data_IF_200001195582
#
_entry.id   IF_200001195582
#
_cell.length_a   1.000
_cell.length_b   1.000
_cell.length_c   1.000
_cell.angle_alpha   90.00
_cell.angle_beta   90.00
_cell.angle_gamma   90.00
#
_symmetry.space_group_name_H-M   'P 1'
#
loop_
_entity.id
_entity.type
_entity.pdbx_description
1 polymer ?
#
# COMPACT_ATOMS: atom_id res chain seq x y z
N UNK A 1 11.98 -37.00 -11.76
CA UNK A 1 10.81 -35.80 -12.34
C UNK A 1 10.89 -35.83 -10.83
N UNK A 2 11.13 -35.07 -10.01
CA UNK A 2 10.73 -34.34 -8.69
C UNK A 2 9.85 -34.34 -8.66
N UNK A 3 8.63 -34.85 -7.71
CA UNK A 3 6.97 -34.73 -7.34
C UNK A 3 7.06 -33.16 -7.36
N UNK A 4 5.74 -32.91 -7.94
CA UNK A 4 5.47 -31.67 -7.85
C UNK A 4 5.34 -30.84 -6.13
N UNK A 5 6.60 -30.71 -5.56
CA UNK A 5 6.71 -30.28 -4.45
C UNK A 5 5.35 -29.41 -3.99
N UNK A 6 4.37 -30.32 -3.52
CA UNK A 6 3.06 -29.26 -2.82
C UNK A 6 2.44 -28.38 -3.56
N UNK A 7 1.82 -27.94 -5.19
CA UNK A 7 1.61 -27.44 -5.78
C UNK A 7 0.59 -26.24 -4.80
N UNK A 8 -0.29 -26.76 -4.12
CA UNK A 8 -1.26 -26.52 -2.66
C UNK A 8 -0.13 -25.17 -2.34
N UNK A 9 0.91 -25.16 -1.63
CA UNK A 9 1.74 -24.22 -1.06
C UNK A 9 2.19 -22.95 -2.21
N UNK A 10 2.55 -23.76 -3.11
CA UNK A 10 3.62 -22.72 -4.08
C UNK A 10 2.25 -21.87 -4.47
N UNK A 11 1.40 -21.95 -4.68
CA UNK A 11 0.03 -21.31 -5.25
C UNK A 11 -0.49 -20.71 -4.08
N UNK A 12 -0.04 -20.79 -2.96
CA UNK A 12 -0.74 -20.24 -1.43
C UNK A 12 0.06 -19.26 -1.23
N UNK A 13 1.71 -19.20 -1.89
CA UNK A 13 2.21 -18.40 -1.16
C UNK A 13 2.24 -17.56 -2.69
N UNK A 14 2.13 -18.28 -3.40
CA UNK A 14 1.85 -16.64 -4.78
C UNK A 14 1.11 -15.64 -5.09
N UNK A 15 -0.26 -16.48 -3.77
CA UNK A 15 -1.35 -15.39 -3.59
C UNK A 15 -1.26 -14.57 -2.48
N UNK A 16 -0.22 -14.96 -1.47
CA UNK A 16 -0.05 -14.20 -0.63
C UNK A 16 0.59 -13.13 -1.08
N UNK A 17 1.81 -13.19 -2.26
CA UNK A 17 2.34 -12.23 -2.83
C UNK A 17 1.72 -11.07 -3.32
N UNK A 18 0.67 -12.01 -4.12
CA UNK A 18 -0.37 -10.57 -4.88
C UNK A 18 -1.60 -10.10 -3.83
N UNK A 19 -1.78 -10.31 -2.59
CA UNK A 19 -2.17 -9.88 -2.09
C UNK A 19 -1.34 -8.56 -1.45
N UNK A 20 0.10 -9.03 -0.83
CA UNK A 20 0.42 -8.17 0.07
C UNK A 20 1.10 -7.12 -0.99
N UNK A 21 1.23 -7.21 -2.69
CA UNK A 21 1.06 -6.23 -3.34
C UNK A 21 -0.12 -5.45 -3.71
N UNK A 22 -1.03 -5.37 -2.97
CA UNK A 22 -2.45 -5.02 -3.17
C UNK A 22 -2.42 -3.95 -2.00
N UNK A 23 -2.13 -4.45 -0.92
CA UNK A 23 -1.73 -3.70 0.37
C UNK A 23 -2.09 -2.19 0.49
N UNK A 24 -2.97 -1.75 1.24
CA UNK A 24 -2.97 -0.11 0.98
C UNK A 24 -1.57 0.72 1.29
N UNK A 25 -0.69 0.41 2.21
CA UNK A 25 0.44 0.98 2.76
C UNK A 25 1.46 0.79 1.63
N UNK A 26 1.74 -0.63 1.10
CA UNK A 26 2.64 -0.37 0.27
C UNK A 26 2.50 0.39 -0.87
N UNK A 27 0.90 -0.06 -1.60
CA UNK A 27 0.76 1.07 -2.78
C UNK A 27 0.65 2.41 -2.62
N UNK A 28 0.18 3.01 -1.68
CA UNK A 28 0.34 4.45 -1.25
C UNK A 28 1.57 4.87 -1.39
N UNK A 29 2.93 4.16 -0.49
CA UNK A 29 3.84 4.13 -0.27
C UNK A 29 4.50 4.43 -1.67
N UNK A 30 4.67 3.46 -2.61
CA UNK A 30 5.55 3.62 -3.86
C UNK A 30 5.05 5.01 -4.65
N UNK A 31 3.45 5.19 -4.88
CA UNK A 31 3.13 6.34 -5.29
C UNK A 31 2.81 7.56 -4.40
N UNK A 32 3.06 7.97 -3.27
CA UNK A 32 3.29 9.02 -2.74
C UNK A 32 3.90 10.47 -3.03
N UNK A 33 2.88 11.43 -3.15
CA UNK A 33 3.61 12.72 -4.48
C UNK A 33 3.82 13.50 -3.14
N UNK A 34 4.78 14.51 -3.60
CA UNK A 34 5.48 15.68 -2.66
C UNK A 34 4.57 16.51 -1.79
N UNK A 35 4.93 16.82 -0.69
CA UNK A 35 3.63 17.70 -0.31
C UNK A 35 3.82 19.37 -0.87
N UNK A 36 2.29 19.08 -1.52
CA UNK A 36 1.82 20.92 -2.24
C UNK A 36 2.21 21.70 -1.32
N UNK A 37 2.37 23.44 -1.37
CA UNK A 37 2.48 24.10 -0.65
C UNK A 37 0.58 24.63 -0.32
N UNK A 38 0.42 25.07 0.89
CA UNK A 38 -0.85 25.42 1.41
C UNK A 38 -1.74 24.32 2.10
N UNK A 39 -2.94 23.99 1.59
CA UNK A 39 -3.64 23.36 1.95
C UNK A 39 -4.08 22.59 0.88
N UNK A 40 -4.03 20.96 1.98
CA UNK A 40 -4.54 19.93 0.52
C UNK A 40 -5.50 18.65 1.34
N UNK A 41 -6.37 18.60 0.03
CA UNK A 41 -8.05 17.92 0.22
C UNK A 41 -7.60 16.71 -0.51
N UNK A 42 -7.45 15.50 0.07
CA UNK A 42 -7.64 14.35 0.21
C UNK A 42 -9.13 13.75 -0.16
N UNK A 43 -9.80 12.76 -1.62
CA UNK A 43 -11.05 12.43 -1.83
C UNK A 43 -10.38 11.12 -1.52
N UNK A 44 -11.11 10.41 -1.06
CA UNK A 44 -11.27 8.82 -1.46
C UNK A 44 -12.74 8.21 -1.59
N UNK A 45 -12.29 7.50 -2.82
CA UNK A 45 -13.58 7.14 -3.41
C UNK A 45 -13.71 5.34 -3.40
N UNK A 46 -14.62 4.63 -3.30
CA UNK A 46 -14.89 3.49 -2.73
C UNK A 46 -14.57 2.54 -1.54
N UNK A 47 -14.37 1.08 -1.82
CA UNK A 47 -14.83 0.46 -0.49
C UNK A 47 -13.77 0.28 -0.01
N UNK A 48 -12.05 0.51 -0.75
CA UNK A 48 -11.05 1.05 0.02
C UNK A 48 -10.63 2.24 0.54
N UNK A 49 -10.80 3.10 0.33
CA UNK A 49 -11.00 4.37 0.39
C UNK A 49 -10.55 4.69 1.51
N UNK A 50 -11.44 3.95 2.88
CA UNK A 50 -11.03 4.17 4.17
C UNK A 50 -9.61 3.84 4.74
N UNK A 51 -9.43 2.45 3.74
CA UNK A 51 -7.89 1.85 4.32
C UNK A 51 -6.70 2.74 3.76
N UNK A 52 -6.65 3.14 2.35
CA UNK A 52 -6.19 4.11 1.44
C UNK A 52 -6.06 5.27 2.21
N UNK A 53 -6.59 6.11 2.66
CA UNK A 53 -7.04 7.07 3.18
C UNK A 53 -6.11 7.05 4.74
N UNK A 54 -5.97 6.06 5.71
CA UNK A 54 -5.38 6.33 6.98
C UNK A 54 -3.62 5.73 6.43
N UNK A 55 -3.72 4.99 5.45
CA UNK A 55 -2.64 4.40 5.06
C UNK A 55 -1.49 6.47 4.88
N UNK A 56 -2.44 6.82 3.68
CA UNK A 56 -2.03 8.14 2.85
C UNK A 56 -1.81 8.91 4.53
N UNK A 57 -2.52 9.11 4.93
CA UNK A 57 -2.15 9.71 6.62
C UNK A 57 -0.77 9.98 7.09
N UNK A 58 -0.60 8.48 7.47
CA UNK A 58 0.03 8.22 8.26
C UNK A 58 1.50 8.12 7.50
N UNK A 59 1.63 7.75 6.15
CA UNK A 59 2.77 8.05 5.34
C UNK A 59 3.08 9.59 5.30
N UNK A 60 2.37 10.53 4.88
CA UNK A 60 2.20 11.71 4.41
C UNK A 60 2.87 12.50 5.90
N UNK A 61 2.11 11.85 6.62
CA UNK A 61 3.21 12.65 8.01
C UNK A 61 4.58 12.50 8.47
N UNK A 62 5.10 11.19 8.41
CA UNK A 62 5.74 10.96 8.58
C UNK A 62 6.93 11.17 7.91
N UNK A 63 6.84 11.90 6.66
CA UNK A 63 7.83 12.33 5.37
C UNK A 63 7.68 14.01 5.84
N UNK A 64 6.71 14.20 6.43
CA UNK A 64 6.75 16.26 6.07
C UNK A 64 7.05 16.64 7.86
N UNK A 65 7.82 15.30 8.60
CA UNK A 65 8.28 15.64 10.14
C UNK A 65 9.52 15.81 9.79
N UNK A 66 10.04 15.47 8.61
CA UNK A 66 11.61 16.50 8.16
C UNK A 66 12.15 17.34 7.96
N UNK A 67 11.07 18.68 7.77
CA UNK A 67 10.89 20.60 7.90
C UNK A 67 10.56 21.37 8.85
N UNK A 68 11.31 21.26 9.70
CA UNK A 68 11.43 22.90 10.42
C UNK A 68 12.92 23.46 10.14
#
# INVERSE_FOLDING_TARGET
MAAVADTGAFLSELFRAAVAAADPDEAIKANLPQQPKGRTVVVGAGKASLAMARAFDTLWRARSRVSW
#
